data_IF_807110957422
#
_entry.id   IF_807110957422
#
_cell.length_a   1.000
_cell.length_b   1.000
_cell.length_c   1.000
_cell.angle_alpha   90.00
_cell.angle_beta   90.00
_cell.angle_gamma   90.00
#
_symmetry.space_group_name_H-M   'P 1'
#
loop_
_entity.id
_entity.type
_entity.pdbx_description
1 polymer ?
#
# COMPACT_ATOMS: atom_id res chain seq x y z
N UNK A 1 15.10 4.39 -16.30
CA UNK A 1 14.69 4.84 -14.86
C UNK A 1 15.14 6.51 -16.05
N UNK A 2 14.27 7.14 -15.74
CA UNK A 2 14.60 8.39 -15.77
C UNK A 2 14.88 9.33 -14.66
N UNK A 3 15.49 10.78 -15.30
CA UNK A 3 15.97 11.68 -14.33
C UNK A 3 15.25 12.23 -13.13
N UNK A 4 13.71 12.38 -13.85
CA UNK A 4 12.46 12.41 -12.78
C UNK A 4 11.89 11.76 -11.81
N UNK A 5 12.18 10.32 -12.09
CA UNK A 5 11.79 9.23 -11.60
C UNK A 5 12.56 9.47 -10.29
N UNK A 6 13.74 9.42 -10.24
CA UNK A 6 15.05 9.29 -9.62
C UNK A 6 14.59 10.63 -8.09
N UNK A 7 14.51 11.97 -9.07
CA UNK A 7 14.01 13.02 -7.90
C UNK A 7 13.01 12.76 -7.02
N UNK A 8 11.49 12.23 -7.83
CA UNK A 8 10.59 12.14 -7.37
C UNK A 8 10.13 10.90 -6.11
N UNK A 9 11.45 10.09 -6.40
CA UNK A 9 11.22 9.13 -5.65
C UNK A 9 12.33 9.18 -4.25
N UNK A 10 13.34 10.10 -4.61
CA UNK A 10 14.07 10.76 -3.64
C UNK A 10 12.97 11.80 -2.44
N UNK A 11 12.53 12.99 -3.67
CA UNK A 11 11.62 14.01 -2.65
C UNK A 11 10.74 13.34 -1.53
N UNK A 12 9.90 12.15 -1.80
CA UNK A 12 9.20 10.90 -1.68
C UNK A 12 9.44 10.16 0.12
N UNK A 13 10.92 10.44 -0.03
CA UNK A 13 11.11 9.48 1.10
C UNK A 13 11.60 10.12 1.71
N UNK A 14 11.43 12.10 1.88
CA UNK A 14 11.76 13.05 2.99
C UNK A 14 10.23 12.37 4.39
N UNK A 15 10.73 12.07 5.49
CA UNK A 15 9.22 12.03 5.99
C UNK A 15 8.45 13.03 6.16
N UNK A 16 8.96 14.31 6.22
CA UNK A 16 7.73 15.35 6.29
C UNK A 16 7.36 15.17 4.67
N UNK A 17 7.76 15.47 3.78
CA UNK A 17 6.83 14.82 2.65
C UNK A 17 5.84 14.47 2.43
N UNK A 18 6.06 13.03 2.75
CA UNK A 18 5.17 11.61 3.00
C UNK A 18 4.41 11.61 3.98
N UNK A 19 4.90 11.96 5.18
CA UNK A 19 3.63 12.82 5.69
C UNK A 19 2.61 13.40 5.79
N UNK A 20 3.24 14.59 5.04
CA UNK A 20 2.15 15.68 4.61
C UNK A 20 1.06 15.09 3.55
N UNK A 21 2.20 14.59 2.34
CA UNK A 21 0.70 13.78 1.38
C UNK A 21 -0.12 12.95 1.73
N UNK A 22 -0.04 12.26 3.09
CA UNK A 22 -0.98 11.11 3.37
C UNK A 22 -1.64 11.80 4.33
N UNK A 23 -1.46 12.87 5.28
CA UNK A 23 -1.93 13.60 5.67
C UNK A 23 -2.83 14.71 5.23
N UNK A 24 -2.74 14.72 3.71
CA UNK A 24 -3.86 15.41 3.20
C UNK A 24 -4.89 14.36 2.20
N UNK A 25 -4.42 13.33 1.98
CA UNK A 25 -5.26 12.55 1.32
C UNK A 25 -6.31 11.56 2.32
N UNK A 26 -5.48 11.13 3.36
CA UNK A 26 -6.65 10.69 3.86
C UNK A 26 -7.33 11.06 5.26
N UNK A 27 -6.77 12.57 5.91
CA UNK A 27 -7.08 12.89 6.85
C UNK A 27 -7.63 14.59 6.35
N UNK A 28 -7.71 15.29 4.90
CA UNK A 28 -8.08 16.29 4.77
C UNK A 28 -7.07 17.37 5.20
N UNK A 29 -5.63 17.12 5.00
CA UNK A 29 -4.65 18.34 5.58
C UNK A 29 -4.37 17.75 7.27
N UNK A 30 -5.11 17.40 8.38
CA UNK A 30 -5.34 17.39 9.50
C UNK A 30 -4.02 16.53 9.90
N UNK A 31 -2.83 17.26 10.48
CA UNK A 31 -1.29 16.62 10.96
C UNK A 31 -2.15 15.20 11.76
N UNK A 32 -2.05 14.16 11.75
CA UNK A 32 -2.37 12.60 11.86
C UNK A 32 -0.97 12.23 12.52
N UNK A 33 -0.50 12.30 10.93
CA UNK A 33 0.60 11.01 10.54
C UNK A 33 1.66 12.06 11.35
N UNK A 34 2.41 11.70 12.12
CA UNK A 34 4.10 12.47 12.35
C UNK A 34 4.46 12.03 11.55
N UNK A 35 5.86 12.92 11.30
CA UNK A 35 6.76 12.56 10.11
C UNK A 35 7.93 11.91 11.12
N UNK A 36 8.15 12.15 12.51
CA UNK A 36 9.22 11.96 12.91
C UNK A 36 8.84 10.21 13.70
N UNK A 37 7.55 10.24 13.73
CA UNK A 37 6.85 8.72 13.63
C UNK A 37 6.67 7.25 12.75
N UNK A 38 7.62 8.13 11.45
CA UNK A 38 7.30 7.57 10.19
C UNK A 38 9.27 6.30 10.12
N UNK A 39 8.59 5.00 9.81
CA UNK A 39 10.03 4.14 10.21
C UNK A 39 10.32 3.64 8.30
N UNK A 40 11.21 3.83 7.54
CA UNK A 40 11.44 3.09 6.40
C UNK A 40 11.29 1.30 6.42
N UNK A 41 10.34 1.10 5.72
CA UNK A 41 10.27 -0.63 5.71
C UNK A 41 10.74 -1.38 3.83
N UNK A 42 11.87 -2.14 4.18
CA UNK A 42 11.67 -3.28 2.86
C UNK A 42 10.07 -3.48 2.41
N UNK A 43 10.72 -2.25 1.03
CA UNK A 43 9.78 -2.59 -0.33
C UNK A 43 9.46 -4.05 -0.82
N UNK A 44 10.76 -4.62 -0.81
CA UNK A 44 10.82 -5.70 -1.32
C UNK A 44 9.40 -6.93 -1.01
N UNK A 45 8.48 -7.28 -2.39
CA UNK A 45 7.41 -7.76 -2.21
C UNK A 45 8.00 -9.14 -3.05
N UNK A 46 8.17 -10.18 -2.35
CA UNK A 46 8.71 -12.09 -3.09
C UNK A 46 7.34 -12.62 -3.35
N UNK A 47 7.15 -12.59 -4.11
CA UNK A 47 6.00 -13.68 -4.68
C UNK A 47 6.52 -15.60 -4.70
N UNK A 48 6.31 -16.08 -3.93
CA UNK A 48 7.03 -17.31 -3.53
C UNK A 48 6.48 -17.92 -5.27
N UNK A 49 8.02 -18.24 -5.62
CA UNK A 49 8.12 -19.23 -6.67
C UNK A 49 8.90 -18.89 -7.99
N UNK A 50 10.10 -19.92 -7.82
CA UNK A 50 10.84 -19.73 -9.09
C UNK A 50 11.83 -18.30 -9.67
N UNK A 51 12.87 -18.52 -10.31
CA UNK A 51 13.85 -17.60 -10.36
C UNK A 51 13.28 -16.37 -11.61
N UNK A 52 12.08 -16.40 -11.61
CA UNK A 52 11.06 -15.75 -12.61
C UNK A 52 10.16 -15.14 -11.42
N UNK A 53 10.21 -14.97 -10.30
CA UNK A 53 9.00 -14.48 -9.52
C UNK A 53 9.03 -13.14 -9.86
N UNK A 54 8.15 -12.29 -9.92
CA UNK A 54 7.68 -10.94 -10.06
C UNK A 54 8.32 -10.15 -8.34
N UNK A 55 9.47 -10.02 -8.97
CA UNK A 55 9.91 -8.88 -7.76
C UNK A 55 9.60 -7.60 -8.09
N UNK A 56 8.63 -7.00 -7.12
CA UNK A 56 8.00 -5.69 -7.44
C UNK A 56 8.31 -5.06 -6.15
N UNK A 57 9.22 -4.05 -6.31
CA UNK A 57 9.55 -3.21 -5.41
C UNK A 57 8.36 -1.76 -5.43
N UNK A 58 7.59 -1.84 -4.35
CA UNK A 58 7.38 -0.01 -4.64
C UNK A 58 8.36 1.01 -3.84
N UNK A 59 8.29 2.48 -4.76
CA UNK A 59 9.00 2.89 -4.53
C UNK A 59 9.84 3.47 -3.18
N UNK A 60 8.38 3.58 -2.52
CA UNK A 60 8.66 3.63 -1.06
C UNK A 60 7.80 3.51 0.00
N UNK A 61 8.24 2.31 1.41
CA UNK A 61 7.03 1.71 1.89
C UNK A 61 7.54 2.53 3.47
N UNK A 62 6.94 3.19 4.27
CA UNK A 62 6.80 3.49 5.65
C UNK A 62 5.86 2.69 6.96
N UNK A 63 6.65 2.29 7.73
CA UNK A 63 5.60 1.71 8.93
C UNK A 63 5.37 3.52 9.81
N UNK A 64 3.97 3.42 10.04
CA UNK A 64 3.34 5.06 10.60
C UNK A 64 2.62 4.18 11.65
N UNK A 65 3.02 5.03 13.06
CA UNK A 65 1.96 5.09 14.21
C UNK A 65 1.02 6.08 14.26
N UNK A 66 -0.25 5.60 13.91
CA UNK A 66 -1.32 6.61 14.06
C UNK A 66 -2.07 6.43 15.38
N UNK A 67 -1.99 7.85 16.17
CA UNK A 67 -2.54 7.81 17.79
C UNK A 67 -4.07 8.45 17.18
N UNK A 68 -5.08 7.64 17.56
CA UNK A 68 -6.34 8.03 17.58
C UNK A 68 -7.23 7.83 18.73
N UNK A 69 -7.88 8.99 19.55
CA UNK A 69 -8.78 8.62 20.38
C UNK A 69 -8.62 7.46 21.71
N UNK A 70 -6.91 7.89 22.22
CA UNK A 70 -5.71 7.18 23.16
C UNK A 70 -5.14 5.82 22.36
N UNK A 71 -6.32 5.29 21.38
CA UNK A 71 -5.74 4.37 20.56
C UNK A 71 -4.77 4.51 20.13
N UNK A 72 -3.72 3.62 19.89
CA UNK A 72 -2.06 3.45 18.15
C UNK A 72 -3.02 2.36 17.67
N UNK A 73 -2.99 3.35 16.44
CA UNK A 73 -3.22 1.94 14.82
C UNK A 73 -1.77 1.83 14.32
N UNK A 74 -0.98 0.78 14.27
CA UNK A 74 0.19 0.92 13.43
C UNK A 74 -0.46 0.42 11.99
N UNK A 75 -0.07 1.48 10.73
CA UNK A 75 -0.05 1.41 9.49
C UNK A 75 1.15 1.32 8.56
N UNK A 76 1.08 0.43 7.29
CA UNK A 76 1.94 0.64 6.41
C UNK A 76 1.41 1.51 4.83
N UNK A 77 1.93 2.49 4.78
CA UNK A 77 1.90 3.32 4.13
C UNK A 77 3.25 3.01 2.84
N UNK A 78 2.28 2.97 1.62
CA UNK A 78 3.34 2.86 0.48
C UNK A 78 3.41 4.03 -0.84
N UNK A 79 3.99 4.29 -1.74
CA UNK A 79 3.69 5.59 -2.31
C UNK A 79 4.88 4.69 -3.68
N UNK A 80 3.81 4.79 -4.70
CA UNK A 80 4.24 4.16 -6.42
C UNK A 80 4.19 5.81 -7.40
N UNK A 81 5.48 6.33 -7.46
CA UNK A 81 5.51 7.60 -8.66
C UNK A 81 5.61 7.08 -9.82
N UNK A 82 4.64 7.14 -10.84
CA UNK A 82 4.61 7.10 -12.28
C UNK A 82 4.68 8.40 -12.93
N UNK A 83 5.18 8.12 -13.85
CA UNK A 83 5.58 9.20 -15.15
C UNK A 83 4.82 9.20 -16.00
N UNK A 84 4.58 8.07 -16.26
CA UNK A 84 3.47 7.54 -17.44
C UNK A 84 2.85 6.39 -16.97
N UNK A 85 1.23 6.54 -17.71
CA UNK A 85 -0.10 5.64 -17.18
C UNK A 85 0.20 4.22 -17.64
N UNK A 86 0.25 3.39 -16.25
CA UNK A 86 0.77 2.32 -16.38
C UNK A 86 -0.86 1.62 -16.42
N UNK A 87 -1.47 1.26 -17.69
CA UNK A 87 -2.67 0.61 -17.67
C UNK A 87 -2.68 -0.66 -17.12
N UNK A 88 -2.03 -1.57 -16.31
CA UNK A 88 -2.20 -2.14 -15.26
C UNK A 88 -1.79 -2.34 -13.79
N UNK A 89 -1.63 -0.88 -13.58
CA UNK A 89 -1.67 -0.28 -12.00
C UNK A 89 -2.50 -1.28 -11.18
N UNK A 90 -4.19 -1.29 -11.50
CA UNK A 90 -4.70 -1.89 -10.59
C UNK A 90 -4.24 -3.21 -10.22
N UNK A 91 -3.76 -3.99 -11.11
CA UNK A 91 -2.96 -5.74 -10.64
C UNK A 91 -1.55 -5.34 -9.93
N UNK A 92 -1.19 -4.54 -10.58
CA UNK A 92 0.24 -4.10 -9.70
C UNK A 92 0.04 -3.58 -8.08
N UNK A 93 -1.24 -2.62 -7.72
CA UNK A 93 -1.46 -2.44 -6.65
C UNK A 93 -2.04 -3.99 -6.01
N UNK A 94 -2.48 -4.75 -6.59
CA UNK A 94 -3.22 -5.91 -5.95
C UNK A 94 -1.90 -6.40 -5.69
N UNK A 95 -0.74 -6.61 -6.51
CA UNK A 95 0.65 -7.45 -5.65
C UNK A 95 0.91 -6.93 -4.17
N UNK A 96 0.89 -5.53 -4.56
CA UNK A 96 1.74 -4.85 -3.23
C UNK A 96 0.34 -5.36 -1.90
N UNK A 97 -1.03 -6.15 -1.90
CA UNK A 97 -1.45 -6.89 -1.04
C UNK A 97 -0.72 -8.15 -0.19
N UNK A 98 0.09 -8.54 -1.04
CA UNK A 98 1.14 -9.47 -0.79
C UNK A 98 1.71 -9.50 0.45
N UNK A 99 2.22 -8.13 0.54
CA UNK A 99 2.50 -7.52 2.38
C UNK A 99 1.41 -8.06 3.90
N UNK A 100 0.01 -8.62 3.45
CA UNK A 100 -0.45 -9.42 4.34
C UNK A 100 -0.13 -10.66 4.27
N UNK A 101 0.05 -11.32 3.33
CA UNK A 101 0.92 -12.72 3.53
C UNK A 101 1.99 -12.42 4.12
N UNK A 102 3.42 -11.51 4.10
CA UNK A 102 3.86 -11.12 4.32
C UNK A 102 3.87 -11.15 6.43
N UNK A 103 3.40 -10.07 6.34
CA UNK A 103 3.15 -10.21 7.73
C UNK A 103 2.31 -11.45 8.75
N UNK A 104 1.46 -12.12 7.86
CA UNK A 104 1.01 -13.37 8.80
C UNK A 104 2.33 -14.39 8.69
N UNK A 105 3.51 -14.19 7.73
CA UNK A 105 4.11 -15.46 7.48
C UNK A 105 5.12 -15.07 8.87
N UNK A 106 5.31 -13.79 9.33
CA UNK A 106 6.45 -12.94 9.93
C UNK A 106 5.79 -13.36 11.51
N UNK A 107 4.68 -13.35 11.89
CA UNK A 107 3.72 -13.63 12.98
C UNK A 107 3.96 -14.96 13.22
N UNK A 108 3.89 -15.86 12.10
CA UNK A 108 3.83 -17.48 12.48
C UNK A 108 5.04 -17.67 12.44
N UNK A 109 6.22 -17.54 12.20
CA UNK A 109 7.75 -17.37 12.50
C UNK A 109 8.09 -17.10 13.81
N UNK A 110 7.28 -15.76 14.21
CA UNK A 110 7.32 -15.07 15.32
C UNK A 110 7.18 -16.18 16.35
N UNK A 111 6.02 -16.67 16.53
CA UNK A 111 5.57 -17.72 17.66
C UNK A 111 5.75 -18.73 17.50
N UNK A 112 6.82 -19.46 16.39
CA UNK A 112 7.57 -20.85 16.60
C UNK A 112 9.25 -20.27 16.95
N UNK A 113 9.53 -19.36 16.87
CA UNK A 113 10.99 -19.05 17.26
C UNK A 113 10.89 -18.81 19.02
N UNK A 114 9.67 -17.93 19.38
CA UNK A 114 9.53 -17.91 20.81
C UNK A 114 9.30 -18.94 21.84
N UNK A 115 9.03 -20.13 20.83
CA UNK A 115 8.47 -21.74 21.62
C UNK A 115 7.60 -21.08 22.36
N UNK A 116 6.32 -20.49 22.19
CA UNK A 116 5.08 -20.10 22.60
C UNK A 116 4.76 -21.49 22.75
N UNK A 117 4.39 -21.93 23.75
CA UNK A 117 3.27 -23.14 23.95
C UNK A 117 2.04 -23.20 23.57
N UNK A 118 1.73 -23.77 22.57
CA UNK A 118 0.46 -23.57 21.95
C UNK A 118 -0.77 -24.82 22.81
N UNK A 119 -0.13 -24.99 24.03
CA UNK A 119 -1.40 -26.25 24.60
C UNK A 119 -2.55 -24.94 24.96
N UNK A 120 -3.43 -25.82 24.59
CA UNK A 120 -4.90 -24.46 24.62
C UNK A 120 -5.44 -23.75 23.69
N UNK A 121 -4.81 -24.07 22.66
CA UNK A 121 -4.79 -23.60 21.32
C UNK A 121 -5.69 -24.77 20.34
N UNK A 122 -6.42 -23.63 19.49
CA UNK A 122 -7.42 -24.74 18.82
C UNK A 122 -6.31 -25.49 17.86
N UNK A 123 -6.84 -26.25 17.13
CA UNK A 123 -6.41 -27.13 15.71
C UNK A 123 -5.85 -26.21 14.56
N UNK A 124 -6.94 -25.36 14.25
CA UNK A 124 -6.45 -24.05 13.18
C UNK A 124 -5.50 -23.46 13.94
N UNK A 125 -5.63 -22.74 15.06
CA UNK A 125 -4.25 -21.57 15.65
C UNK A 125 -2.55 -22.81 15.32
N UNK A 126 -2.67 -23.75 15.51
CA UNK A 126 -1.47 -24.59 15.45
C UNK A 126 -1.19 -24.54 14.14
N UNK A 127 -2.07 -25.22 13.07
CA UNK A 127 -1.73 -25.38 11.44
C UNK A 127 -1.49 -24.02 11.22
N UNK A 128 -1.83 -22.69 11.21
CA UNK A 128 -1.80 -21.68 10.56
C UNK A 128 -0.28 -21.13 11.35
N UNK A 129 -0.14 -20.96 12.64
CA UNK A 129 0.85 -20.61 13.20
C UNK A 129 0.69 -19.08 13.56
N UNK A 130 -1.06 -18.71 13.25
CA UNK A 130 -1.82 -17.51 13.39
C UNK A 130 -2.60 -17.66 14.35
N UNK A 131 -2.69 -16.78 15.42
CA UNK A 131 -3.79 -16.96 16.79
C UNK A 131 -4.90 -16.11 16.58
N UNK A 132 -5.82 -16.34 17.43
CA UNK A 132 -7.06 -15.46 17.34
C UNK A 132 -7.06 -14.23 17.65
N UNK A 133 -6.03 -13.71 18.88
CA UNK A 133 -5.82 -12.60 18.98
C UNK A 133 -4.34 -11.59 18.06
N UNK A 134 -3.72 -12.15 17.23
CA UNK A 134 -3.21 -11.94 16.02
C UNK A 134 -3.53 -10.80 15.03
N UNK A 135 -3.09 -9.82 15.26
CA UNK A 135 -3.68 -8.53 13.94
C UNK A 135 -2.56 -8.58 12.72
N UNK A 136 -2.91 -8.21 11.50
CA UNK A 136 -2.01 -7.64 10.55
C UNK A 136 -2.44 -6.33 10.53
N UNK A 137 -1.21 -5.44 10.01
CA UNK A 137 -1.54 -4.03 9.97
C UNK A 137 -1.98 -3.57 8.65
N UNK A 138 -3.28 -2.45 8.31
CA UNK A 138 -3.47 -2.09 7.11
C UNK A 138 -2.38 -1.57 6.21
N UNK A 139 -2.56 -1.61 5.14
CA UNK A 139 -1.11 -1.51 3.92
C UNK A 139 -2.25 -0.39 3.22
N UNK A 140 -1.94 0.53 3.25
CA UNK A 140 -2.57 1.65 2.10
C UNK A 140 -1.22 2.44 1.17
N UNK A 141 -1.62 2.11 -0.20
CA UNK A 141 -0.63 2.59 -1.44
C UNK A 141 -1.47 3.57 -2.11
N UNK A 142 -0.41 4.80 -2.43
CA UNK A 142 -0.44 5.51 -2.96
C UNK A 142 0.28 5.67 -4.65
N UNK A 143 -0.80 5.85 -5.56
CA UNK A 143 0.02 6.19 -6.91
C UNK A 143 0.47 7.54 -7.18
N UNK A 144 1.13 8.21 -7.20
CA UNK A 144 1.05 9.59 -7.58
C UNK A 144 1.84 9.67 -9.25
N UNK A 145 0.75 10.99 -9.77
CA UNK A 145 0.85 10.68 -11.22
C UNK A 145 1.67 11.67 -11.49
N UNK A 146 3.15 12.25 -12.17
CA UNK A 146 3.69 13.47 -12.59
C UNK A 146 3.70 13.42 -13.90
N UNK A 147 3.39 12.75 -14.34
CA UNK A 147 3.04 12.62 -15.82
C UNK A 147 2.66 14.46 -16.91
N UNK A 148 2.80 14.63 -18.21
CA UNK A 148 2.59 15.67 -18.41
C UNK A 148 1.45 15.35 -19.18
N UNK A 149 0.63 14.20 -19.24
CA UNK A 149 -0.85 14.00 -19.67
C UNK A 149 -1.37 13.35 -18.72
N UNK A 150 -2.61 13.77 -18.82
CA UNK A 150 -3.46 13.45 -17.39
C UNK A 150 -3.95 11.84 -17.80
N UNK A 151 -4.34 11.26 -16.43
CA UNK A 151 -4.47 9.52 -16.65
C UNK A 151 -5.72 9.28 -16.46
N UNK A 152 -5.46 8.57 -17.75
CA UNK A 152 -6.54 8.31 -18.78
C UNK A 152 -6.84 6.55 -18.32
N UNK A 153 -5.94 5.51 -17.78
CA UNK A 153 -5.81 4.25 -17.01
C UNK A 153 -6.76 3.69 -16.01
N UNK A 154 -6.91 2.73 -15.79
CA UNK A 154 -7.90 2.27 -15.31
C UNK A 154 -8.05 2.66 -13.97
N UNK A 155 -8.38 2.80 -13.30
CA UNK A 155 -8.43 3.22 -11.52
C UNK A 155 -8.87 1.94 -10.36
N UNK A 156 -9.38 1.13 -11.26
CA UNK A 156 -9.75 -0.49 -10.66
C UNK A 156 -9.12 -1.70 -11.06
N UNK A 157 -9.60 -2.49 -10.61
CA UNK A 157 -9.13 -4.20 -11.20
C UNK A 157 -10.63 -4.26 -11.81
N UNK A 158 -11.99 -4.35 -11.77
CA UNK A 158 -13.17 -4.14 -12.34
C UNK A 158 -13.04 -3.50 -13.22
N UNK A 159 -12.54 -2.17 -13.50
CA UNK A 159 -12.59 -1.53 -15.06
C UNK A 159 -11.64 -1.75 -16.10
N UNK A 160 -11.08 -2.96 -15.64
CA UNK A 160 -9.99 -3.64 -16.81
C UNK A 160 -10.74 -5.22 -16.84
N UNK A 161 -12.01 -5.41 -16.76
CA UNK A 161 -12.80 -6.32 -17.05
C UNK A 161 -13.57 -6.22 -18.20
N UNK A 162 -13.59 -7.20 -19.02
CA UNK A 162 -15.12 -6.73 -20.01
C UNK A 162 -15.87 -7.17 -19.47
N UNK A 163 -16.65 -7.52 -18.05
CA UNK A 163 -17.63 -8.29 -17.57
C UNK A 163 -18.28 -6.96 -17.11
N UNK A 164 -19.52 -6.71 -17.59
CA UNK A 164 -20.51 -5.77 -16.22
C UNK A 164 -21.40 -6.26 -16.06
N UNK A 165 -21.80 -7.57 -15.97
CA UNK A 165 -22.47 -8.65 -14.66
C UNK A 165 -21.97 -8.10 -13.39
N UNK A 166 -22.90 -7.20 -12.80
CA UNK A 166 -23.03 -7.04 -10.69
C UNK A 166 -22.85 -8.56 -10.51
N UNK A 167 -23.72 -9.51 -10.56
CA UNK A 167 -23.71 -10.14 -9.59
C UNK A 167 -22.37 -11.36 -9.92
N UNK A 168 -22.09 -11.45 -11.14
CA UNK A 168 -20.35 -12.31 -11.14
C UNK A 168 -19.42 -10.91 -10.58
N UNK A 169 -19.67 -9.92 -10.83
CA UNK A 169 -18.19 -8.78 -10.24
C UNK A 169 -18.24 -8.52 -8.24
N UNK A 170 -19.63 -8.79 -7.74
CA UNK A 170 -19.36 -9.01 -6.35
C UNK A 170 -18.83 -10.19 -5.76
N UNK A 171 -18.65 -11.76 -6.52
CA UNK A 171 -17.42 -12.23 -6.05
C UNK A 171 -16.43 -12.15 -6.51
N UNK A 172 -15.82 -10.89 -7.74
CA UNK A 172 -14.52 -10.95 -7.62
C UNK A 172 -13.96 -9.26 -6.92
N UNK A 173 -12.69 -9.45 -5.96
CA UNK A 173 -12.09 -8.65 -5.29
C UNK A 173 -11.95 -7.32 -6.64
N UNK A 174 -12.35 -6.39 -5.70
CA UNK A 174 -11.51 -4.97 -6.52
C UNK A 174 -10.49 -4.35 -5.82
N UNK A 175 -9.64 -4.21 -6.52
CA UNK A 175 -8.26 -3.22 -5.85
C UNK A 175 -8.15 -2.18 -6.95
N UNK A 176 -8.51 -0.89 -5.89
CA UNK A 176 -8.54 0.16 -6.23
C UNK A 176 -7.15 0.90 -6.23
N UNK A 177 -7.02 1.84 -7.10
CA UNK A 177 -5.86 2.73 -6.98
C UNK A 177 -5.79 3.98 -6.28
N UNK A 178 -5.60 4.43 -5.91
CA UNK A 178 -5.33 5.35 -4.58
C UNK A 178 -4.29 6.62 -5.52
N UNK A 179 -5.41 7.36 -6.26
CA UNK A 179 -4.23 8.24 -7.88
C UNK A 179 -4.44 9.77 -7.45
N UNK A 180 -3.46 10.45 -7.22
CA UNK A 180 -2.89 11.32 -6.97
C UNK A 180 -2.17 11.51 -8.30
N UNK A 181 -2.96 12.78 -9.13
CA UNK A 181 -2.81 13.67 -11.08
C UNK A 181 -1.94 15.11 -10.52
N UNK A 182 -1.07 15.28 -10.10
CA UNK A 182 -0.05 16.67 -10.01
C UNK A 182 -0.56 17.21 -11.07
N UNK A 183 -0.97 16.97 -11.77
CA UNK A 183 -1.40 18.04 -12.73
C UNK A 183 -3.13 18.63 -12.67
N UNK A 184 -4.00 18.22 -11.81
CA UNK A 184 -5.19 18.50 -11.88
C UNK A 184 -5.02 19.33 -10.59
N UNK A 185 -3.52 19.10 -9.80
CA UNK A 185 -3.31 20.31 -8.30
C UNK A 185 -2.67 21.44 -8.81
N UNK A 186 -1.56 21.74 -10.03
CA UNK A 186 -1.22 22.40 -10.83
C UNK A 186 -2.05 23.38 -11.32
N UNK A 187 -2.97 22.66 -11.68
CA UNK A 187 -3.69 23.55 -12.77
C UNK A 187 -4.59 24.79 -11.94
N UNK A 188 -4.46 26.02 -12.16
CA UNK A 188 -5.22 27.37 -11.57
C UNK A 188 -6.53 26.87 -11.59
N UNK A 189 -7.10 27.23 -10.23
CA UNK A 189 -8.49 27.26 -10.48
C UNK A 189 -9.20 27.74 -11.62
N UNK A 190 -10.10 27.94 -12.37
CA UNK A 190 -10.67 29.22 -12.93
C UNK A 190 -11.36 30.45 -11.60
N UNK A 191 -10.70 31.33 -11.66
CA UNK A 191 -10.94 32.44 -11.48
C UNK A 191 -12.64 32.95 -11.16
N UNK A 192 -13.84 32.15 -10.52
CA UNK A 192 -15.01 33.01 -10.42
C UNK A 192 -14.58 34.67 -10.39
#
# INVERSE_FOLDING_TARGET
MGTVDIVTKEYMRENAIFADVFNYLIYGGKKVIDPAGLTEVDTATSAVGKKDALQKYRDVLKAAVIKQDEKMSYVLLGVENQTDVHYAMPVRNAIYALQYGKQVSDIAAGHRRSQKDYSGKTGGEYLSGFLKEDHIKPVITLVIHFGAEEWDGPLSLHEMMPIRDMEILSYVENYRIHLIDCLLYTSPSPRD
#
